data_IF_610139800478
#
_entry.id   IF_610139800478
#
_cell.length_a   1.000
_cell.length_b   1.000
_cell.length_c   1.000
_cell.angle_alpha   90.00
_cell.angle_beta   90.00
_cell.angle_gamma   90.00
#
_symmetry.space_group_name_H-M   'P 1'
#
loop_
_entity.id
_entity.type
_entity.pdbx_description
1 polymer ?
#
# COMPACT_ATOMS: atom_id res chain seq x y z
N UNK A 1 -8.37 -6.10 -14.16
CA UNK A 1 -6.80 -6.38 -14.55
C UNK A 1 -6.29 -6.02 -13.19
N UNK A 2 -4.99 -6.65 -12.53
CA UNK A 2 -4.68 -6.29 -11.52
C UNK A 2 -3.09 -5.56 -11.06
N UNK A 3 -2.66 -5.44 -10.12
CA UNK A 3 -1.29 -5.24 -10.45
C UNK A 3 -0.40 -6.05 -9.46
N UNK A 4 0.85 -7.01 -10.08
CA UNK A 4 1.44 -8.00 -8.61
C UNK A 4 2.73 -7.06 -8.82
N UNK A 5 2.76 -6.64 -6.89
CA UNK A 5 3.96 -6.63 -6.64
C UNK A 5 5.04 -7.92 -5.92
N UNK A 6 6.10 -7.74 -6.40
CA UNK A 6 7.28 -9.08 -6.19
C UNK A 6 8.52 -8.64 -5.34
N UNK A 7 8.36 -9.33 -4.38
CA UNK A 7 9.32 -9.02 -3.55
C UNK A 7 10.29 -10.38 -3.21
N UNK A 8 11.68 -10.18 -3.40
CA UNK A 8 12.83 -11.36 -3.10
C UNK A 8 12.75 -11.37 -1.96
N UNK A 9 12.34 -12.87 -1.64
CA UNK A 9 12.74 -13.23 -0.13
C UNK A 9 14.54 -13.16 0.58
N UNK A 10 15.07 -13.36 -0.63
CA UNK A 10 16.58 -13.21 0.04
C UNK A 10 17.22 -11.76 -0.05
N UNK A 11 16.82 -10.78 -0.73
CA UNK A 11 16.87 -9.58 -0.60
C UNK A 11 16.16 -8.81 0.82
N UNK A 12 15.12 -9.21 1.47
CA UNK A 12 14.24 -9.09 2.34
C UNK A 12 15.10 -9.47 3.49
N UNK A 13 15.77 -10.48 3.57
CA UNK A 13 16.31 -10.87 4.40
C UNK A 13 17.67 -10.18 4.48
N UNK A 14 18.66 -9.97 3.50
CA UNK A 14 19.79 -8.71 3.52
C UNK A 14 19.71 -7.97 4.28
N UNK A 15 18.26 -6.72 3.62
CA UNK A 15 18.00 -5.30 4.26
C UNK A 15 17.66 -5.61 5.57
N UNK A 16 17.05 -6.92 6.35
CA UNK A 16 16.42 -6.73 7.48
C UNK A 16 14.63 -6.47 7.17
N UNK A 17 14.55 -6.04 6.41
CA UNK A 17 13.14 -5.92 5.85
C UNK A 17 11.79 -6.69 6.07
N UNK A 18 12.39 -7.86 6.27
CA UNK A 18 10.92 -8.93 6.62
C UNK A 18 10.11 -8.34 7.55
N UNK A 19 10.16 -7.51 8.76
CA UNK A 19 9.31 -7.51 9.28
C UNK A 19 8.32 -6.31 8.53
N UNK A 20 9.08 -5.51 8.42
CA UNK A 20 7.96 -4.38 7.43
C UNK A 20 7.18 -5.00 6.42
N UNK A 21 7.74 -5.86 5.66
CA UNK A 21 7.00 -6.74 4.52
C UNK A 21 6.12 -7.47 4.95
N UNK A 22 5.79 -8.00 5.91
CA UNK A 22 5.47 -8.64 6.57
C UNK A 22 3.54 -8.09 7.52
N UNK A 23 4.23 -7.11 8.49
CA UNK A 23 3.72 -6.01 8.68
C UNK A 23 2.53 -5.36 7.60
N UNK A 24 3.11 -5.06 7.08
CA UNK A 24 2.64 -4.54 5.38
C UNK A 24 1.47 -5.17 5.18
N UNK A 25 1.72 -6.50 4.87
CA UNK A 25 1.15 -7.74 4.47
C UNK A 25 -0.28 -7.79 5.53
N UNK A 26 0.15 -7.78 6.98
CA UNK A 26 -1.44 -8.23 7.86
C UNK A 26 -1.78 -6.62 7.67
N UNK A 27 -1.48 -5.41 7.84
CA UNK A 27 -2.46 -4.03 7.62
C UNK A 27 -3.32 -4.09 6.70
N UNK A 28 -2.73 -4.79 5.38
CA UNK A 28 -3.32 -4.96 4.00
C UNK A 28 -4.29 -5.62 4.09
N UNK A 29 -4.39 -6.93 4.58
CA UNK A 29 -5.13 -8.00 4.54
C UNK A 29 -6.84 -7.44 5.70
N UNK A 30 -6.49 -6.65 6.89
CA UNK A 30 -7.22 -6.23 7.50
C UNK A 30 -7.82 -4.69 7.19
N UNK A 31 -7.29 -4.11 5.83
CA UNK A 31 -8.35 -3.08 5.42
C UNK A 31 -8.38 -3.01 4.27
N UNK A 32 -9.61 -2.54 3.66
CA UNK A 32 -10.59 -2.22 2.54
C UNK A 32 -11.01 -1.16 2.71
N UNK A 33 -10.66 0.11 1.57
CA UNK A 33 -11.60 1.14 1.12
C UNK A 33 -11.36 1.83 -0.24
N UNK A 34 -12.31 2.60 -0.89
CA UNK A 34 -12.65 3.04 -2.14
C UNK A 34 -11.36 3.90 -2.62
N UNK A 35 -10.95 4.51 -1.85
CA UNK A 35 -9.91 5.79 -2.04
C UNK A 35 -8.49 5.01 -1.53
N UNK A 36 -8.61 3.60 -1.38
CA UNK A 36 -7.42 2.90 -0.82
C UNK A 36 -7.11 2.14 -2.08
N UNK A 37 -5.23 1.72 -2.21
CA UNK A 37 -5.20 0.26 -3.09
C UNK A 37 -5.54 -0.76 -2.55
N UNK A 38 -6.34 -1.92 -2.66
CA UNK A 38 -6.73 -2.83 -1.94
C UNK A 38 -5.98 -3.64 -2.07
N UNK A 39 -5.68 -5.17 -1.86
CA UNK A 39 -5.02 -6.62 -1.62
C UNK A 39 -6.16 -7.43 -1.59
N UNK A 40 -5.82 -7.44 -2.97
CA UNK A 40 -7.10 -8.64 -3.12
C UNK A 40 -6.38 -10.49 -2.99
N UNK A 41 -4.92 -10.81 -3.37
CA UNK A 41 -4.75 -11.94 -3.07
C UNK A 41 -2.99 -11.68 -2.48
N UNK A 42 -2.53 -12.83 -1.69
CA UNK A 42 -1.49 -12.94 -1.31
C UNK A 42 -0.66 -14.31 -1.28
N UNK A 43 0.35 -14.42 -2.14
CA UNK A 43 1.41 -15.99 -2.10
C UNK A 43 2.83 -15.73 -2.15
N UNK A 44 3.44 -17.30 -2.08
CA UNK A 44 4.58 -17.03 -2.33
C UNK A 44 4.87 -18.48 -2.69
N UNK A 45 5.99 -18.39 -3.38
CA UNK A 45 6.85 -19.74 -3.95
C UNK A 45 8.31 -19.87 -3.44
N UNK A 46 9.19 -20.62 -3.38
CA UNK A 46 10.59 -20.71 -2.86
C UNK A 46 11.39 -19.50 -2.58
N UNK A 47 11.06 -18.67 -3.74
CA UNK A 47 12.35 -17.93 -4.09
C UNK A 47 11.32 -16.20 -3.61
N UNK A 48 10.32 -15.86 -3.66
CA UNK A 48 9.66 -14.79 -3.91
C UNK A 48 8.19 -15.05 -2.99
N UNK A 49 7.41 -13.53 -2.73
CA UNK A 49 6.33 -12.99 -2.20
C UNK A 49 5.89 -11.85 -3.06
N UNK A 50 4.41 -12.24 -3.75
CA UNK A 50 3.76 -12.03 -3.87
C UNK A 50 2.58 -11.10 -3.77
N UNK A 51 2.02 -10.22 -3.80
CA UNK A 51 1.32 -8.99 -3.74
C UNK A 51 0.22 -9.12 -4.69
N UNK A 52 -1.43 -9.24 -4.88
CA UNK A 52 -1.96 -8.79 -6.02
C UNK A 52 -3.02 -8.09 -5.52
N UNK A 53 -2.87 -6.46 -6.46
CA UNK A 53 -3.54 -4.91 -5.52
C UNK A 53 -4.56 -4.82 -6.76
N UNK A 54 -5.00 -3.85 -6.31
CA UNK A 54 -6.09 -2.73 -7.27
C UNK A 54 -4.51 -2.23 -8.49
N UNK A 55 -4.98 -2.25 -9.74
CA UNK A 55 -4.16 -1.62 -10.70
C UNK A 55 -5.24 -0.46 -11.16
N UNK A 56 -4.28 0.79 -10.94
CA UNK A 56 -4.53 1.78 -11.48
C UNK A 56 -4.19 2.23 -12.59
N UNK A 57 -4.42 2.87 -13.89
CA UNK A 57 -3.93 3.03 -14.99
C UNK A 57 -3.06 4.18 -15.19
N UNK A 58 -4.05 5.11 -14.00
CA UNK A 58 -3.68 6.72 -14.69
C UNK A 58 -2.16 7.23 -13.95
N UNK A 59 -1.57 5.84 -13.64
CA UNK A 59 -0.37 6.51 -12.72
C UNK A 59 0.13 7.01 -11.40
N UNK A 60 0.96 7.79 -11.02
CA UNK A 60 1.45 8.20 -9.98
C UNK A 60 1.11 10.26 -10.47
N UNK A 61 0.89 10.66 -8.83
CA UNK A 61 0.67 11.80 -9.21
C UNK A 61 1.64 12.58 -9.31
N UNK A 62 3.09 12.05 -8.79
CA UNK A 62 4.29 12.50 -9.23
C UNK A 62 4.88 12.84 -10.64
N UNK A 63 4.27 11.87 -11.35
CA UNK A 63 4.81 11.86 -13.34
C UNK A 63 3.74 12.86 -13.57
N UNK A 64 2.87 13.36 -12.89
CA UNK A 64 1.80 14.31 -13.62
C UNK A 64 2.26 15.85 -13.40
N UNK A 65 2.53 16.12 -11.93
CA UNK A 65 3.21 17.11 -11.92
C UNK A 65 4.81 16.84 -12.82
N UNK A 66 5.43 16.05 -12.94
CA UNK A 66 6.43 16.30 -13.19
C UNK A 66 6.35 16.91 -15.21
N UNK A 67 5.41 16.69 -15.63
CA UNK A 67 4.94 16.67 -16.75
C UNK A 67 3.93 18.14 -16.82
N UNK A 68 4.02 18.51 -15.71
CA UNK A 68 3.66 20.29 -15.46
C UNK A 68 2.33 20.33 -16.06
N UNK A 69 1.68 19.26 -15.60
CA UNK A 69 0.14 19.07 -15.71
C UNK A 69 -0.75 19.73 -14.45
N UNK A 70 -1.44 21.20 -15.17
CA UNK A 70 -2.29 21.91 -14.35
C UNK A 70 -3.60 21.14 -14.44
N UNK A 71 -3.82 21.34 -12.45
CA UNK A 71 -4.86 20.42 -11.96
C UNK A 71 -5.84 21.90 -11.77
N UNK A 72 -6.93 21.88 -12.04
CA UNK A 72 -7.91 22.74 -12.18
C UNK A 72 -8.52 23.05 -10.18
N UNK A 73 -8.88 24.01 -10.15
CA UNK A 73 -9.16 23.72 -8.05
C UNK A 73 -9.93 22.75 -7.26
N UNK A 74 -11.46 23.08 -8.83
CA UNK A 74 -12.22 21.68 -8.37
C UNK A 74 -12.01 20.46 -8.41
N UNK A 75 -11.07 20.16 -9.19
CA UNK A 75 -10.01 18.83 -9.59
C UNK A 75 -9.03 18.69 -8.01
N UNK A 76 -8.70 19.57 -7.61
CA UNK A 76 -7.60 19.70 -6.27
C UNK A 76 -8.93 19.27 -4.96
N UNK A 77 -9.96 19.54 -5.45
CA UNK A 77 -10.90 19.93 -4.03
C UNK A 77 -11.29 18.36 -4.03
N UNK A 78 -11.66 17.38 -4.93
CA UNK A 78 -12.17 16.71 -5.02
C UNK A 78 -11.55 15.33 -4.32
N UNK A 79 -10.09 15.58 -4.69
CA UNK A 79 -8.72 14.76 -4.61
C UNK A 79 -8.74 14.68 -2.93
N UNK A 80 -8.59 15.88 -2.60
CA UNK A 80 -8.28 16.57 -1.19
C UNK A 80 -9.75 15.45 -0.06
N UNK A 81 -11.12 15.68 -0.73
CA UNK A 81 -12.24 15.01 -0.28
C UNK A 81 -11.68 13.04 -0.07
N UNK A 82 -11.53 12.69 -1.13
CA UNK A 82 -10.82 11.60 -1.34
C UNK A 82 -10.13 10.86 -0.30
N UNK A 83 -9.10 11.73 -0.37
CA UNK A 83 -7.72 11.13 0.61
C UNK A 83 -8.27 11.76 2.13
N UNK A 84 -9.09 12.82 2.25
CA UNK A 84 -9.32 12.60 3.72
C UNK A 84 -10.33 11.49 4.36
N UNK A 85 -11.43 11.36 3.11
CA UNK A 85 -12.42 10.26 3.38
C UNK A 85 -11.09 8.60 3.60
N UNK A 86 -10.20 8.51 3.11
CA UNK A 86 -9.19 7.44 3.10
C UNK A 86 -8.54 7.45 4.40
N UNK A 87 -8.34 8.68 4.69
CA UNK A 87 -7.13 8.88 6.19
C UNK A 87 -7.91 8.76 7.32
N UNK A 88 -9.29 9.88 7.25
CA UNK A 88 -10.28 9.08 8.32
C UNK A 88 -10.91 7.72 8.90
N UNK A 89 -10.76 6.98 7.43
CA UNK A 89 -10.78 5.26 7.42
C UNK A 89 -9.67 4.51 8.07
N UNK A 90 -8.65 4.85 8.06
CA UNK A 90 -7.53 4.83 8.15
C UNK A 90 -7.37 4.90 9.79
N UNK A 91 -7.46 5.99 10.13
CA UNK A 91 -8.09 6.62 11.45
C UNK A 91 -8.91 5.62 12.50
N UNK A 92 -9.63 5.46 11.85
CA UNK A 92 -10.95 4.69 12.71
C UNK A 92 -10.20 3.00 12.41
N UNK A 93 -9.24 2.72 11.78
CA UNK A 93 -8.65 1.16 12.01
C UNK A 93 -7.25 1.30 13.05
N UNK A 94 -6.96 2.30 13.42
CA UNK A 94 -5.84 2.65 14.11
C UNK A 94 -4.44 3.16 13.20
N UNK A 95 -4.64 3.02 12.10
CA UNK A 95 -3.47 2.90 11.35
C UNK A 95 -3.30 4.45 11.37
N UNK A 96 -2.03 4.54 10.68
CA UNK A 96 -1.23 5.61 10.54
C UNK A 96 -0.40 5.48 9.00
N UNK A 97 -0.67 6.50 7.81
CA UNK A 97 -0.03 6.41 6.72
C UNK A 97 1.34 6.52 6.86
N UNK A 98 2.11 7.77 7.39
CA UNK A 98 3.45 8.14 7.60
C UNK A 98 3.80 8.73 6.18
N UNK A 99 3.80 8.23 5.23
CA UNK A 99 4.00 8.61 3.86
C UNK A 99 3.27 8.73 2.69
N UNK A 100 2.49 10.10 2.93
CA UNK A 100 1.58 10.49 2.14
C UNK A 100 2.66 11.90 1.21
N UNK A 101 3.05 11.61 -0.11
CA UNK A 101 3.70 12.03 -0.78
C UNK A 101 3.00 11.74 -2.37
N UNK A 102 3.15 12.60 -3.04
CA UNK A 102 2.90 12.55 -4.92
C UNK A 102 2.85 10.70 -5.39
N UNK A 103 4.27 10.78 -4.79
CA UNK A 103 4.75 9.24 -5.19
C UNK A 103 3.73 7.94 -4.98
N UNK A 104 2.73 8.61 -3.89
CA UNK A 104 2.18 7.46 -3.43
C UNK A 104 0.49 7.26 -3.65
N UNK A 105 0.12 8.57 -4.23
CA UNK A 105 -1.04 8.99 -5.16
C UNK A 105 -1.23 8.41 -6.35
N UNK A 106 -1.87 7.31 -6.52
CA UNK A 106 -2.10 6.67 -7.92
C UNK A 106 -3.18 7.48 -8.32
N UNK A 107 -3.46 7.58 -9.22
CA UNK A 107 -4.62 7.88 -10.43
C UNK A 107 -5.15 7.00 -11.21
N UNK A 108 -6.75 6.30 -11.15
CA UNK A 108 -7.46 5.82 -11.96
C UNK A 108 -8.18 6.31 -13.22
N UNK A 109 -7.89 6.28 -14.33
CA UNK A 109 -8.69 6.40 -15.24
C UNK A 109 -9.84 5.67 -15.49
N UNK A 110 -11.19 6.81 -15.32
CA UNK A 110 -12.20 6.42 -14.33
C UNK A 110 -12.94 7.09 -16.14
N UNK A 111 -13.85 6.05 -16.87
CA UNK A 111 -14.89 6.57 -17.88
C UNK A 111 -16.03 8.05 -17.94
N UNK A 112 -15.23 8.51 -16.93
CA UNK A 112 -15.54 10.39 -16.63
C UNK A 112 -14.44 10.92 -16.50
N UNK A 113 -14.96 12.75 -16.85
CA UNK A 113 -13.31 13.67 -16.72
C UNK A 113 -12.49 13.56 -15.13
N UNK A 114 -13.38 12.61 -14.29
CA UNK A 114 -12.99 12.38 -12.79
C UNK A 114 -11.95 11.43 -12.79
N UNK A 115 -10.84 11.79 -12.34
CA UNK A 115 -9.58 10.76 -12.28
C UNK A 115 -9.57 10.36 -10.73
N UNK A 116 -9.81 9.02 -10.65
CA UNK A 116 -10.06 8.36 -8.99
C UNK A 116 -8.87 8.15 -8.59
N UNK A 117 -8.49 9.40 -7.50
CA UNK A 117 -7.51 9.16 -6.39
C UNK A 117 -7.29 8.22 -5.53
N UNK A 118 -6.32 6.85 -5.55
CA UNK A 118 -6.27 6.31 -4.91
C UNK A 118 -4.66 6.62 -3.96
N UNK A 119 -4.83 6.20 -2.48
CA UNK A 119 -3.37 6.31 -1.50
C UNK A 119 -2.89 4.97 -1.74
N UNK A 120 -1.78 4.77 -2.17
CA UNK A 120 -1.17 3.51 -2.47
C UNK A 120 -0.50 3.80 -1.17
N UNK A 121 -0.24 2.48 -0.78
CA UNK A 121 -0.13 2.30 1.08
C UNK A 121 1.35 1.71 1.03
N UNK A 122 1.87 2.85 1.49
CA UNK A 122 3.04 3.25 1.85
C UNK A 122 3.69 2.80 2.73
N UNK A 123 4.33 3.37 3.69
CA UNK A 123 4.93 3.03 5.37
C UNK A 123 4.02 3.42 6.33
N UNK A 124 3.03 2.42 6.25
CA UNK A 124 2.10 2.51 7.46
C UNK A 124 2.27 1.86 8.55
N UNK A 125 1.49 2.23 9.87
CA UNK A 125 2.20 1.92 11.29
C UNK A 125 0.62 1.91 11.85
N UNK A 126 0.37 0.78 12.79
CA UNK A 126 -0.76 0.21 13.77
C UNK A 126 -0.20 1.62 14.58
N UNK A 127 -1.41 2.23 15.48
CA UNK A 127 -0.90 2.57 16.58
C UNK A 127 -1.15 2.21 17.69
N UNK A 128 -0.61 2.06 18.92
CA UNK A 128 -0.74 1.44 19.95
C UNK A 128 -0.51 -0.33 20.38
N UNK A 129 0.10 -0.82 19.04
CA UNK A 129 0.29 -2.16 19.08
C UNK A 129 1.94 -2.03 20.02
N UNK A 130 2.57 -3.12 20.80
CA UNK A 130 3.67 -3.09 21.58
C UNK A 130 4.76 -3.70 20.19
N UNK A 131 5.99 -3.42 19.86
CA UNK A 131 6.38 -4.14 19.10
C UNK A 131 6.41 -5.74 19.44
N UNK A 132 6.82 -6.25 18.44
CA UNK A 132 6.88 -7.59 18.09
C UNK A 132 8.05 -8.09 19.20
N UNK A 133 8.76 -9.16 19.82
CA UNK A 133 9.44 -9.08 20.67
C UNK A 133 10.63 -10.18 19.72
N UNK A 134 11.74 -10.52 20.20
CA UNK A 134 12.61 -11.02 18.96
C UNK A 134 12.50 -12.67 18.77
N UNK A 135 11.76 -12.80 19.39
CA UNK A 135 10.87 -14.23 19.54
C UNK A 135 9.52 -14.22 18.50
N UNK A 136 9.37 -13.31 18.23
CA UNK A 136 7.89 -13.32 17.32
C UNK A 136 8.63 -13.52 15.86
N UNK A 137 10.08 -12.18 15.70
CA UNK A 137 10.96 -12.14 14.32
C UNK A 137 11.14 -13.42 14.01
N UNK A 138 11.73 -14.67 14.54
CA UNK A 138 11.98 -15.75 14.12
C UNK A 138 10.94 -16.68 13.63
N UNK A 139 9.51 -15.98 14.09
CA UNK A 139 8.59 -17.20 13.29
C UNK A 139 8.11 -16.17 12.16
N UNK A 140 8.32 -14.58 12.11
CA UNK A 140 8.21 -13.96 10.60
C UNK A 140 9.17 -14.58 9.87
N UNK A 141 10.65 -14.73 10.61
CA UNK A 141 11.78 -15.17 9.28
C UNK A 141 11.66 -16.86 8.77
N UNK A 142 10.63 -17.47 9.92
CA UNK A 142 10.82 -18.73 9.59
C UNK A 142 9.20 -18.82 8.29
N UNK A 143 8.52 -18.09 8.79
CA UNK A 143 7.46 -17.95 7.86
C UNK A 143 7.76 -17.30 6.44
N UNK A 144 8.85 -17.02 6.34
CA UNK A 144 9.22 -16.55 4.81
C UNK A 144 10.10 -17.35 3.70
N UNK A 145 10.84 -18.53 5.01
CA UNK A 145 11.86 -19.33 4.43
C UNK A 145 10.29 -20.92 4.41
N UNK A 146 9.65 -21.19 4.96
CA UNK A 146 8.96 -22.12 5.12
C UNK A 146 7.64 -21.45 4.41
N UNK A 147 7.02 -21.88 3.06
CA UNK A 147 5.51 -21.23 2.65
C UNK A 147 4.49 -21.90 3.24
N UNK A 148 4.36 -21.63 4.29
CA UNK A 148 2.97 -21.68 4.75
C UNK A 148 1.55 -20.98 4.27
N UNK A 149 0.45 -21.72 3.70
CA UNK A 149 -0.80 -21.28 3.18
C UNK A 149 -1.21 -20.40 3.89
#
# INVERSE_FOLDING_TARGET
MYAMKYMNKQQCIERDEVRNVFRELEILQEIEHVFLVNLWYSFQDEEDMFMVVDLLLGGDLRYHLQQNVQFTEEAVKVYICEMTLALDYLQSQHIIHRDIKPDNILLDEKDSFELGFRVRRGDMQVVGVTEPDAQHMKIWKQRIRCGDP
#
